data_IF_028512161551
#
_entry.id   IF_028512161551
#
_cell.length_a   1.000
_cell.length_b   1.000
_cell.length_c   1.000
_cell.angle_alpha   90.00
_cell.angle_beta   90.00
_cell.angle_gamma   90.00
#
_symmetry.space_group_name_H-M   'P 1'
#
loop_
_entity.id
_entity.type
_entity.pdbx_description
1 polymer ?
#
# COMPACT_ATOMS: atom_id res chain seq x y z
N UNK A 1 -0.40 -3.66 -24.36
CA UNK A 1 -1.46 -2.58 -25.04
C UNK A 1 -0.55 -1.20 -24.04
N UNK A 2 -0.16 -0.49 -24.47
CA UNK A 2 0.99 0.48 -24.00
C UNK A 2 0.01 1.82 -23.20
N UNK A 3 0.11 2.42 -22.14
CA UNK A 3 -0.92 3.02 -21.11
C UNK A 3 0.03 4.88 -21.65
N UNK A 4 -1.69 5.35 -21.78
CA UNK A 4 -1.09 6.71 -22.33
C UNK A 4 -0.96 7.84 -21.47
N UNK A 5 0.17 8.73 -20.51
CA UNK A 5 -0.01 9.41 -19.46
C UNK A 5 0.63 10.29 -20.40
N UNK A 6 -0.14 11.71 -19.27
CA UNK A 6 0.80 13.21 -19.53
C UNK A 6 1.90 12.90 -19.22
N UNK A 7 3.21 12.70 -19.04
CA UNK A 7 4.21 12.48 -18.79
C UNK A 7 5.21 12.13 -19.67
N UNK A 8 6.29 12.59 -19.87
CA UNK A 8 7.49 12.33 -20.02
C UNK A 8 8.95 11.76 -19.45
N UNK A 9 9.42 11.02 -20.46
CA UNK A 9 10.97 11.00 -19.82
C UNK A 9 11.67 11.86 -19.28
N UNK A 10 11.64 13.51 -20.30
CA UNK A 10 12.12 14.64 -19.47
C UNK A 10 11.28 14.93 -17.87
N UNK A 11 10.26 14.51 -17.94
CA UNK A 11 9.56 14.47 -16.42
C UNK A 11 10.20 13.73 -15.58
N UNK A 12 10.66 12.83 -16.07
CA UNK A 12 11.01 11.24 -14.56
C UNK A 12 11.99 11.59 -14.37
N UNK A 13 13.22 12.39 -15.60
CA UNK A 13 14.60 12.47 -15.35
C UNK A 13 14.75 13.44 -14.14
N UNK A 14 13.76 14.73 -14.39
CA UNK A 14 13.68 15.70 -13.60
C UNK A 14 13.44 15.59 -12.12
N UNK A 15 11.97 14.38 -12.07
CA UNK A 15 11.92 14.23 -10.92
C UNK A 15 12.70 13.24 -10.16
N UNK A 16 13.20 12.58 -10.97
CA UNK A 16 13.64 11.18 -10.13
C UNK A 16 15.25 11.98 -9.42
N UNK A 17 15.89 13.17 -10.22
CA UNK A 17 16.95 13.84 -9.54
C UNK A 17 16.74 14.28 -8.19
N UNK A 18 15.27 14.88 -8.54
CA UNK A 18 15.12 16.17 -7.30
C UNK A 18 14.56 14.93 -6.28
N UNK A 19 14.04 13.85 -6.18
CA UNK A 19 13.65 13.06 -5.11
C UNK A 19 15.20 12.51 -4.57
N UNK A 20 16.29 12.08 -5.42
CA UNK A 20 17.42 11.54 -4.67
C UNK A 20 18.39 12.61 -4.09
N UNK A 21 17.98 13.98 -4.70
CA UNK A 21 18.59 14.95 -3.80
C UNK A 21 18.06 15.47 -2.63
N UNK A 22 16.74 14.93 -2.52
CA UNK A 22 15.99 14.94 -1.21
C UNK A 22 16.60 14.65 -0.40
N UNK A 23 16.59 13.02 -0.34
CA UNK A 23 16.98 11.92 0.20
C UNK A 23 18.10 12.28 0.65
N UNK A 24 19.00 13.26 0.05
CA UNK A 24 20.57 13.14 0.21
C UNK A 24 20.86 14.48 1.05
N UNK A 25 20.00 15.03 1.05
CA UNK A 25 19.85 16.29 1.79
C UNK A 25 20.38 17.68 1.36
N UNK A 26 20.26 17.42 0.01
CA UNK A 26 21.05 18.52 -1.60
C UNK A 26 19.85 19.24 -2.12
N UNK A 27 18.74 19.14 -2.30
CA UNK A 27 17.43 19.28 -2.56
C UNK A 27 17.10 21.54 -1.61
N UNK A 28 17.46 22.14 -2.31
CA UNK A 28 17.16 22.87 -1.82
C UNK A 28 15.70 23.95 -2.12
N UNK A 29 14.79 23.51 -2.21
CA UNK A 29 13.46 23.59 -1.96
C UNK A 29 12.50 22.28 -2.05
N UNK A 30 11.65 22.11 -0.92
CA UNK A 30 10.93 21.55 -0.68
C UNK A 30 10.65 20.01 -2.16
N UNK A 31 10.19 19.19 -2.07
CA UNK A 31 9.50 18.22 -2.93
C UNK A 31 7.68 18.55 -2.51
N UNK A 32 7.58 18.71 -4.11
CA UNK A 32 6.20 19.31 -4.56
C UNK A 32 4.93 18.14 -5.17
N UNK A 33 4.41 17.22 -4.58
CA UNK A 33 3.80 16.34 -5.97
C UNK A 33 1.98 16.76 -5.72
N UNK A 34 2.11 17.21 -6.58
CA UNK A 34 0.39 17.50 -7.53
C UNK A 34 0.06 16.79 -8.45
N UNK A 35 -1.06 16.62 -8.45
CA UNK A 35 -1.70 15.66 -9.18
C UNK A 35 -3.18 16.31 -9.53
N UNK A 36 -3.36 16.83 -10.73
CA UNK A 36 -5.09 16.81 -11.38
C UNK A 36 -5.37 15.27 -12.11
N UNK A 37 -6.75 15.93 -12.19
CA UNK A 37 -7.76 14.50 -13.29
C UNK A 37 -8.67 15.05 -14.31
N UNK A 38 -8.15 14.86 -15.08
CA UNK A 38 -9.85 15.55 -16.26
C UNK A 38 -10.89 14.77 -15.45
N UNK A 39 -11.90 15.34 -16.00
CA UNK A 39 -13.48 15.08 -15.57
C UNK A 39 -13.95 13.77 -16.56
N UNK A 40 -13.83 12.33 -15.38
CA UNK A 40 -13.95 11.54 -16.26
C UNK A 40 -15.80 11.33 -15.97
N UNK A 41 -16.55 11.08 -16.93
CA UNK A 41 -18.08 11.25 -16.87
C UNK A 41 -18.95 10.54 -16.55
N UNK A 42 -18.17 8.74 -16.30
CA UNK A 42 -18.75 7.72 -15.49
C UNK A 42 -18.77 7.49 -13.98
N UNK A 43 -19.55 6.78 -13.78
CA UNK A 43 -20.27 6.65 -12.27
C UNK A 43 -18.82 5.65 -11.85
N UNK A 44 -17.68 6.59 -10.65
CA UNK A 44 -16.81 6.03 -9.99
C UNK A 44 -17.60 4.51 -9.86
N UNK A 45 -16.79 3.59 -9.12
CA UNK A 45 -17.42 2.37 -8.48
C UNK A 45 -17.17 2.65 -7.17
N UNK A 46 -17.17 2.41 -6.26
CA UNK A 46 -17.53 1.95 -4.58
C UNK A 46 -16.19 1.44 -4.39
N UNK A 47 -15.19 2.34 -4.51
CA UNK A 47 -13.66 1.88 -4.36
C UNK A 47 -13.40 1.21 -3.22
N UNK A 48 -13.90 1.83 -1.89
CA UNK A 48 -13.73 0.94 -0.67
C UNK A 48 -15.39 0.31 -0.54
N UNK A 49 -15.53 -0.40 -1.66
CA UNK A 49 -16.91 -1.72 -1.56
C UNK A 49 -16.30 -2.84 -1.27
N UNK A 50 -16.66 -3.77 -0.57
CA UNK A 50 -15.82 -5.27 -0.41
C UNK A 50 -16.10 -5.79 -1.82
N UNK A 51 -17.20 -5.63 -2.53
CA UNK A 51 -17.16 -5.74 -4.43
C UNK A 51 -16.05 -5.59 -4.76
N UNK A 52 -15.22 -4.24 -4.71
CA UNK A 52 -14.23 -3.82 -5.37
C UNK A 52 -12.74 -4.11 -4.68
N UNK A 53 -12.92 -4.37 -3.40
CA UNK A 53 -11.31 -4.45 -2.83
C UNK A 53 -11.36 -5.96 -3.23
N UNK A 54 -12.27 -6.99 -2.98
CA UNK A 54 -11.97 -8.55 -2.79
C UNK A 54 -12.32 -8.85 -4.43
N UNK A 55 -13.53 -9.06 -4.62
CA UNK A 55 -14.30 -9.48 -5.08
C UNK A 55 -14.14 -9.65 -6.97
N UNK A 56 -14.28 -8.53 -7.02
CA UNK A 56 -13.79 -7.72 -8.54
C UNK A 56 -12.81 -8.23 -9.50
N UNK A 57 -12.96 -8.51 -10.83
CA UNK A 57 -11.85 -9.59 -11.48
C UNK A 57 -10.28 -8.54 -11.38
N UNK A 58 -9.21 -8.94 -11.26
CA UNK A 58 -8.07 -8.19 -11.32
C UNK A 58 -7.62 -7.11 -12.39
N UNK A 59 -8.18 -7.69 -13.70
CA UNK A 59 -8.09 -6.66 -14.52
C UNK A 59 -9.17 -6.31 -14.94
N UNK A 60 -10.27 -6.16 -14.43
CA UNK A 60 -11.83 -5.31 -14.30
C UNK A 60 -10.84 -3.89 -13.29
N UNK A 61 -10.38 -4.50 -12.29
CA UNK A 61 -9.73 -2.93 -11.30
C UNK A 61 -8.54 -2.29 -12.08
N UNK A 62 -7.70 -3.45 -12.87
CA UNK A 62 -6.29 -2.17 -13.43
C UNK A 62 -6.97 -1.65 -14.75
N UNK A 63 -7.70 -1.79 -15.43
CA UNK A 63 -8.64 -1.07 -16.85
C UNK A 63 -9.17 0.09 -16.03
N UNK A 64 -9.61 -0.15 -14.58
CA UNK A 64 -10.44 1.05 -13.90
C UNK A 64 -9.20 2.05 -13.62
N UNK A 65 -8.00 1.43 -12.87
CA UNK A 65 -7.35 2.65 -12.40
C UNK A 65 -6.47 3.22 -14.18
N UNK A 66 -6.39 2.17 -15.01
CA UNK A 66 -5.44 2.80 -15.99
C UNK A 66 -6.12 3.91 -16.41
N UNK A 67 -7.68 3.81 -16.93
CA UNK A 67 -8.33 5.20 -17.24
C UNK A 67 -8.06 6.61 -16.62
N UNK A 68 -8.24 5.73 -15.05
CA UNK A 68 -7.65 7.34 -14.23
C UNK A 68 -5.89 7.76 -14.10
N UNK A 69 -5.25 6.73 -14.55
CA UNK A 69 -4.01 7.22 -14.59
C UNK A 69 -3.58 7.86 -15.75
N UNK A 70 -4.72 7.57 -17.48
CA UNK A 70 -4.46 8.58 -18.27
C UNK A 70 -5.29 9.68 -18.69
N UNK A 71 -5.93 10.00 -17.29
CA UNK A 71 -7.05 11.02 -17.23
C UNK A 71 -5.82 12.12 -16.04
N UNK A 72 -4.44 11.41 -15.86
CA UNK A 72 -3.77 12.24 -14.54
C UNK A 72 -3.12 12.83 -15.52
N UNK A 73 -2.96 14.06 -14.61
CA UNK A 73 -1.78 15.25 -14.71
C UNK A 73 -0.83 15.13 -13.79
N UNK A 74 0.04 15.11 -14.37
CA UNK A 74 1.42 15.17 -12.64
C UNK A 74 1.78 16.42 -12.65
N UNK A 75 2.35 17.26 -11.21
CA UNK A 75 3.15 18.24 -11.54
C UNK A 75 4.41 18.77 -10.55
N UNK A 76 4.78 19.53 -10.38
CA UNK A 76 5.69 19.90 -9.54
C UNK A 76 6.79 18.19 -9.66
N UNK A 77 6.96 17.61 -8.69
CA UNK A 77 7.80 16.17 -8.25
C UNK A 77 6.72 15.13 -8.40
N UNK A 78 6.02 15.02 -8.63
CA UNK A 78 4.80 14.00 -8.94
C UNK A 78 5.20 13.11 -10.16
N UNK A 79 5.29 11.40 -9.97
CA UNK A 79 5.48 10.81 -10.53
C UNK A 79 3.90 9.98 -10.65
N UNK A 80 4.24 9.24 -12.06
CA UNK A 80 2.87 7.87 -12.00
C UNK A 80 2.74 7.49 -11.29
N UNK A 81 2.25 7.32 -10.36
CA UNK A 81 2.35 6.37 -8.91
C UNK A 81 1.14 5.92 -8.76
N UNK A 82 0.96 4.15 -8.95
CA UNK A 82 -0.19 3.64 -8.17
C UNK A 82 0.39 2.27 -7.30
N UNK A 83 -0.50 2.00 -6.32
CA UNK A 83 -0.50 0.76 -5.55
C UNK A 83 -2.10 0.54 -5.07
N UNK A 84 -1.95 -0.98 -4.70
CA UNK A 84 -3.15 -1.48 -4.70
C UNK A 84 -3.34 -1.01 -3.25
N UNK A 85 -4.38 -0.22 -2.74
CA UNK A 85 -4.92 0.16 -1.52
C UNK A 85 -6.33 -0.79 -1.03
N UNK A 86 -5.94 -1.35 0.27
CA UNK A 86 -6.76 -2.17 0.23
C UNK A 86 -7.53 -1.45 1.92
N UNK A 87 -6.73 -0.48 2.30
CA UNK A 87 -6.47 0.26 3.20
C UNK A 87 -5.53 0.29 4.39
N UNK A 88 -5.67 1.15 5.12
CA UNK A 88 -3.67 1.23 6.18
C UNK A 88 -3.96 0.05 7.13
N UNK A 89 -3.11 -0.90 6.94
CA UNK A 89 -2.86 -1.41 7.94
C UNK A 89 -3.15 -3.13 7.27
N UNK A 90 -3.44 -3.55 6.24
CA UNK A 90 -4.04 -4.88 5.41
C UNK A 90 -3.39 -6.22 5.89
N UNK A 91 -1.87 -6.09 6.78
CA UNK A 91 -1.45 -6.82 7.40
C UNK A 91 -2.39 -7.49 8.48
N UNK A 92 -2.71 -6.91 9.41
CA UNK A 92 -4.16 -7.50 9.89
C UNK A 92 -5.17 -8.57 9.29
N UNK A 93 -5.53 -8.23 7.74
CA UNK A 93 -6.22 -9.21 7.18
C UNK A 93 -5.54 -10.40 6.99
N UNK A 94 -4.19 -10.27 6.62
CA UNK A 94 -3.23 -11.37 6.38
C UNK A 94 -2.85 -12.47 7.54
N UNK A 95 -3.18 -11.72 8.20
CA UNK A 95 -3.12 -12.34 9.69
C UNK A 95 -4.28 -13.13 10.62
N UNK A 96 -5.17 -13.15 9.39
CA UNK A 96 -6.68 -13.45 10.22
C UNK A 96 -7.56 -12.44 10.79
N UNK A 97 -7.29 -11.13 11.17
CA UNK A 97 -8.38 -10.27 11.44
C UNK A 97 -9.46 -10.03 10.48
N UNK A 98 -10.01 -9.21 10.55
CA UNK A 98 -11.68 -8.85 9.99
C UNK A 98 -11.13 -8.08 9.15
N UNK A 99 -11.40 -7.41 8.17
CA UNK A 99 -11.50 -6.53 6.93
C UNK A 99 -12.84 -6.36 6.50
N UNK A 100 -13.20 -5.09 7.31
CA UNK A 100 -14.56 -4.14 7.44
C UNK A 100 -14.27 -2.81 6.38
N UNK A 101 -14.65 -3.01 5.02
CA UNK A 101 -14.60 -1.57 4.46
C UNK A 101 -15.94 -0.73 4.38
N UNK A 102 -15.31 0.41 5.05
CA UNK A 102 -16.33 1.62 5.21
C UNK A 102 -16.76 2.50 3.92
N UNK A 103 -17.27 2.06 2.44
CA UNK A 103 -17.12 2.27 1.42
C UNK A 103 -18.15 4.26 1.58
N UNK A 104 -19.18 4.42 2.72
CA UNK A 104 -19.63 5.59 2.79
C UNK A 104 -18.34 6.90 3.18
N UNK A 105 -17.13 6.40 3.97
CA UNK A 105 -16.34 6.89 4.90
C UNK A 105 -15.24 6.86 4.17
N UNK A 106 -15.09 5.79 2.39
CA UNK A 106 -13.84 5.84 1.81
C UNK A 106 -12.91 5.39 2.81
N UNK A 107 -12.87 4.46 3.58
CA UNK A 107 -11.88 3.68 4.51
C UNK A 107 -12.02 2.14 4.67
N UNK A 108 -11.01 1.53 5.20
CA UNK A 108 -11.07 0.11 5.67
C UNK A 108 -10.89 0.00 7.53
N UNK A 109 -11.41 -0.63 7.80
CA UNK A 109 -11.56 -1.07 9.37
C UNK A 109 -10.94 -2.71 9.45
N UNK A 110 -9.99 -2.44 10.45
CA UNK A 110 -9.04 -3.69 10.90
C UNK A 110 -9.47 -4.37 12.36
N UNK A 111 -10.14 -4.88 12.47
CA UNK A 111 -10.81 -5.74 14.17
C UNK A 111 -10.10 -7.10 14.32
N UNK A 112 -9.79 -7.42 15.58
CA UNK A 112 -9.91 -9.15 15.54
C UNK A 112 -10.96 -9.86 15.78
N UNK A 113 -11.41 -10.93 15.30
CA UNK A 113 -12.90 -11.53 15.39
C UNK A 113 -13.16 -11.56 17.02
N UNK A 114 -12.35 -12.06 17.75
CA UNK A 114 -12.80 -12.17 18.93
C UNK A 114 -11.14 -11.79 19.92
N UNK A 115 -11.79 -10.89 21.42
CA UNK A 115 -10.71 -10.57 22.39
C UNK A 115 -9.77 -11.68 22.44
N UNK A 116 -8.56 -11.95 22.38
CA UNK A 116 -7.44 -12.19 22.70
C UNK A 116 -6.41 -11.62 23.71
N UNK A 117 -5.80 -12.20 24.60
CA UNK A 117 -4.96 -12.11 25.51
C UNK A 117 -3.50 -11.43 24.58
N UNK A 118 -2.47 -10.94 24.91
CA UNK A 118 -1.48 -10.11 23.48
C UNK A 118 -0.64 -11.93 24.13
N UNK A 119 -0.41 -12.51 25.37
CA UNK A 119 0.31 -13.85 25.26
C UNK A 119 -0.06 -14.56 24.38
N UNK A 120 -1.36 -14.47 24.40
CA UNK A 120 -2.03 -15.98 23.23
C UNK A 120 -2.12 -15.33 22.00
N UNK A 121 -1.99 -14.59 21.57
CA UNK A 121 -1.83 -14.17 19.99
C UNK A 121 -0.74 -15.12 19.33
N UNK A 122 -1.33 -15.57 18.70
CA UNK A 122 -0.36 -16.75 17.39
C UNK A 122 -0.64 -16.33 15.96
N UNK A 123 0.53 -15.94 15.42
CA UNK A 123 0.15 -15.19 13.82
C UNK A 123 1.25 -16.15 13.01
N UNK A 124 1.03 -16.57 12.00
CA UNK A 124 1.75 -17.27 11.23
C UNK A 124 1.24 -16.71 9.58
N UNK A 125 2.57 -16.89 8.64
CA UNK A 125 2.39 -16.85 7.34
C UNK A 125 1.38 -17.30 6.44
N UNK A 126 0.50 -17.07 6.29
CA UNK A 126 -0.19 -18.09 5.05
C UNK A 126 -0.24 -17.48 3.77
N UNK A 127 0.21 -18.65 2.92
CA UNK A 127 0.32 -17.70 1.45
C UNK A 127 -1.34 -17.93 0.66
N UNK A 128 -1.93 -18.72 1.13
CA UNK A 128 -3.20 -18.78 0.55
C UNK A 128 -4.18 -17.66 1.43
N UNK A 129 -3.99 -16.83 1.81
CA UNK A 129 -4.42 -15.67 2.54
C UNK A 129 -5.25 -15.38 1.82
N UNK A 130 -6.90 -15.29 1.47
CA UNK A 130 -6.99 -14.42 0.33
C UNK A 130 -7.04 -13.01 0.10
N UNK A 131 -6.76 -12.46 1.17
CA UNK A 131 -6.52 -10.55 1.01
C UNK A 131 -4.79 -10.57 0.35
N UNK A 132 -4.20 -11.60 1.00
CA UNK A 132 -2.56 -11.39 0.56
C UNK A 132 -2.51 -11.49 -0.68
N UNK A 133 -3.43 -12.43 -0.83
CA UNK A 133 -3.67 -13.43 -2.68
C UNK A 133 -4.31 -12.29 -3.68
N UNK A 134 -4.80 -11.15 -2.71
CA UNK A 134 -5.57 -10.57 -3.73
C UNK A 134 -4.45 -9.04 -4.40
N UNK A 135 -3.72 -8.44 -2.73
CA UNK A 135 -2.59 -7.77 -2.63
C UNK A 135 -1.77 -8.37 -4.01
N UNK A 136 -0.88 -9.34 -3.83
CA UNK A 136 -0.19 -10.02 -5.05
C UNK A 136 -0.67 -10.16 -6.42
N UNK A 137 -1.68 -10.43 -6.31
CA UNK A 137 -2.69 -10.60 -7.95
C UNK A 137 -3.28 -9.02 -8.58
N UNK A 138 -3.21 -7.99 -7.62
CA UNK A 138 -3.20 -6.86 -8.12
C UNK A 138 -2.03 -5.68 -8.38
N UNK A 139 -1.25 -6.35 -7.53
CA UNK A 139 0.79 -5.85 -7.51
C UNK A 139 1.16 -6.36 -8.88
N UNK A 140 0.94 -7.50 -9.21
CA UNK A 140 1.59 -8.65 -10.53
C UNK A 140 0.64 -7.78 -11.87
N UNK A 141 -0.31 -7.94 -11.66
CA UNK A 141 -1.24 -7.15 -12.76
C UNK A 141 -0.86 -6.20 -13.17
N UNK A 142 -0.82 -5.03 -12.21
CA UNK A 142 -0.15 -3.88 -12.49
C UNK A 142 1.36 -3.68 -13.36
N UNK A 143 2.19 -4.40 -12.49
CA UNK A 143 3.54 -4.50 -13.03
C UNK A 143 3.57 -4.96 -14.62
N UNK A 144 2.71 -6.20 -14.74
CA UNK A 144 2.60 -6.51 -16.49
C UNK A 144 2.22 -5.89 -17.04
N UNK A 145 0.93 -4.93 -16.68
CA UNK A 145 0.56 -3.74 -17.22
C UNK A 145 0.51 -3.01 -18.00
N UNK A 146 1.46 -2.40 -16.88
CA UNK A 146 2.17 -0.86 -17.17
C UNK A 146 3.89 -1.02 -17.61
N UNK A 147 4.09 -1.95 -17.08
CA UNK A 147 5.62 -2.15 -16.88
C UNK A 147 6.58 -1.16 -16.23
N UNK A 148 6.97 0.26 -16.48
CA UNK A 148 8.29 1.00 -16.32
C UNK A 148 7.79 1.94 -16.81
N UNK A 149 6.61 2.55 -17.52
CA UNK A 149 5.46 3.52 -17.43
C UNK A 149 4.65 3.99 -15.91
N UNK A 150 4.74 3.81 -15.44
CA UNK A 150 4.05 3.48 -14.29
C UNK A 150 4.62 2.80 -13.01
N UNK A 151 4.93 3.61 -11.45
CA UNK A 151 5.62 3.27 -10.48
C UNK A 151 4.77 2.90 -9.69
N UNK A 152 4.62 1.09 -9.67
CA UNK A 152 3.86 0.53 -8.92
C UNK A 152 4.41 0.44 -7.84
N UNK A 153 3.67 1.22 -6.47
CA UNK A 153 3.96 0.91 -5.07
C UNK A 153 3.81 -0.01 -4.25
N UNK A 154 3.87 -0.14 -3.31
CA UNK A 154 3.52 -1.22 -2.36
C UNK A 154 2.09 -0.97 -1.69
N UNK A 155 1.65 -1.84 -1.24
CA UNK A 155 -0.01 -1.73 -0.42
C UNK A 155 0.15 -1.21 0.61
N UNK A 156 -0.83 -0.56 1.67
CA UNK A 156 -0.61 -0.28 3.26
C UNK A 156 -0.43 -0.79 4.09
N UNK A 157 0.43 -2.04 4.59
CA UNK A 157 1.13 -2.30 5.28
C UNK A 157 0.93 -2.81 6.91
N UNK A 158 0.68 -1.06 6.96
CA UNK A 158 0.30 -0.52 8.31
C UNK A 158 1.90 -0.39 9.23
N UNK A 159 1.22 -0.06 10.40
CA UNK A 159 2.89 0.19 11.41
C UNK A 159 2.29 -1.03 12.09
N UNK A 160 3.92 -1.78 13.08
CA UNK A 160 3.68 -2.59 13.64
C UNK A 160 2.78 -2.86 14.66
N UNK A 161 2.75 -2.10 15.80
CA UNK A 161 1.88 -1.69 16.77
C UNK A 161 0.49 -1.25 16.47
N UNK A 162 -0.28 -0.72 15.21
CA UNK A 162 -1.00 -0.54 14.82
C UNK A 162 -1.60 -2.26 14.30
N UNK A 163 -0.99 -2.76 13.81
CA UNK A 163 -1.49 -4.50 13.75
C UNK A 163 -2.09 -5.11 15.08
N UNK A 164 -0.87 -4.40 15.91
CA UNK A 164 -0.94 -5.27 17.41
C UNK A 164 -2.23 -4.36 17.83
N UNK A 165 -2.56 -2.93 17.90
CA UNK A 165 -3.81 -2.35 17.99
C UNK A 165 -5.27 -2.98 17.60
N UNK A 166 -5.00 -3.27 16.16
CA UNK A 166 -6.59 -4.11 16.22
C UNK A 166 -6.73 -5.10 16.24
N UNK A 167 -5.65 -6.33 17.11
CA UNK A 167 -5.69 -7.42 17.95
C UNK A 167 -6.18 -7.21 19.08
N UNK A 168 -6.09 -6.24 19.81
CA UNK A 168 -6.00 -5.71 21.23
C UNK A 168 -6.99 -4.92 21.03
N UNK A 169 -7.34 -3.75 20.38
CA UNK A 169 -7.71 -2.40 20.54
C UNK A 169 -6.41 -1.67 21.31
N UNK A 170 -6.89 -0.18 20.82
CA UNK A 170 -5.82 0.81 20.96
C UNK A 170 -5.96 0.98 22.58
N UNK A 171 -6.67 0.59 23.05
CA UNK A 171 -7.44 1.00 24.65
C UNK A 171 -6.56 -0.08 25.40
N UNK A 172 -6.31 -1.00 24.92
CA UNK A 172 -6.47 -2.53 25.40
C UNK A 172 -4.45 -2.77 25.77
N UNK A 173 -4.61 -2.38 24.21
CA UNK A 173 -2.78 -2.21 23.55
C UNK A 173 -1.64 -1.00 25.00
N UNK A 174 -2.55 -0.39 25.23
CA UNK A 174 -2.42 0.54 26.06
C UNK A 174 -2.17 -0.07 27.75
N UNK A 175 -2.88 -0.78 27.91
CA UNK A 175 -2.72 -1.53 29.07
C UNK A 175 -1.75 -2.53 29.10
N UNK A 176 -1.63 -3.36 28.07
CA UNK A 176 -0.88 -4.41 27.80
C UNK A 176 0.76 -3.82 27.63
N UNK A 177 1.06 -2.82 27.18
CA UNK A 177 2.27 -1.98 27.11
C UNK A 177 2.82 -2.08 28.86
N UNK A 178 1.63 -1.57 29.63
CA UNK A 178 2.21 -1.12 31.07
C UNK A 178 2.15 -2.59 31.81
N UNK A 179 1.31 -3.21 31.71
CA UNK A 179 0.91 -4.71 32.64
C UNK A 179 1.73 -6.11 32.36
N UNK A 180 2.20 -5.85 30.46
CA UNK A 180 2.91 -6.79 29.95
C UNK A 180 3.70 -6.56 29.32
N UNK A 181 4.89 -5.31 29.47
CA UNK A 181 5.56 -4.90 28.39
C UNK A 181 6.26 -6.44 27.37
N UNK A 182 6.87 -6.82 28.34
CA UNK A 182 7.60 -8.09 27.30
C UNK A 182 6.74 -9.07 26.29
N UNK A 183 5.60 -9.05 26.55
CA UNK A 183 4.56 -9.70 25.83
C UNK A 183 4.66 -8.82 24.55
N UNK A 184 4.23 -7.56 24.91
CA UNK A 184 3.77 -6.88 23.35
C UNK A 184 5.25 -6.72 22.84
N UNK A 185 6.47 -6.78 23.33
CA UNK A 185 7.81 -6.77 22.88
C UNK A 185 7.65 -7.43 21.75
N UNK A 186 7.48 -8.85 22.23
CA UNK A 186 7.57 -10.37 21.61
C UNK A 186 6.53 -10.38 20.14
N UNK A 187 5.33 -9.60 20.61
CA UNK A 187 4.29 -9.75 19.39
C UNK A 187 5.00 -8.64 18.42
N UNK A 188 5.27 -7.94 18.95
CA UNK A 188 5.97 -6.75 17.81
C UNK A 188 7.16 -7.12 17.07
N UNK A 189 7.92 -8.04 17.57
CA UNK A 189 9.08 -8.82 17.33
C UNK A 189 8.14 -9.73 16.12
N UNK A 190 7.20 -10.63 16.52
CA UNK A 190 7.07 -11.43 15.50
C UNK A 190 6.48 -11.02 14.38
N UNK A 191 5.35 -9.86 14.60
CA UNK A 191 4.64 -9.10 13.69
C UNK A 191 5.71 -8.39 12.17
N UNK A 192 6.78 -7.97 13.29
CA UNK A 192 8.00 -7.17 11.94
C UNK A 192 8.34 -8.27 11.50
N UNK A 193 8.80 -9.54 11.69
CA UNK A 193 9.17 -10.56 10.92
C UNK A 193 7.94 -11.06 9.79
N UNK A 194 6.86 -11.17 10.14
CA UNK A 194 5.91 -11.02 9.03
C UNK A 194 5.81 -9.46 8.29
N UNK A 195 5.68 -8.75 8.91
CA UNK A 195 5.58 -7.72 7.98
C UNK A 195 7.48 -7.83 6.63
N UNK A 196 8.35 -7.96 7.07
CA UNK A 196 9.34 -8.10 6.24
C UNK A 196 9.10 -9.09 5.55
N UNK A 197 8.38 -10.08 5.59
CA UNK A 197 8.19 -11.09 4.37
C UNK A 197 7.31 -10.85 3.26
N UNK A 198 6.11 -10.03 3.79
CA UNK A 198 4.99 -9.23 3.14
C UNK A 198 5.69 -8.40 2.11
N UNK A 199 6.68 -7.45 2.79
CA UNK A 199 7.36 -6.43 2.09
C UNK A 199 8.19 -7.21 0.74
N UNK A 200 9.05 -8.14 1.47
CA UNK A 200 10.12 -8.91 0.35
C UNK A 200 9.47 -9.02 -0.80
N UNK A 201 8.00 -10.02 -0.58
CA UNK A 201 7.31 -10.57 -1.71
C UNK A 201 6.89 -9.56 -2.80
N UNK A 202 6.69 -8.63 -2.12
CA UNK A 202 6.12 -7.68 -3.05
C UNK A 202 6.68 -6.75 -3.62
N UNK A 203 7.94 -6.51 -3.00
CA UNK A 203 9.37 -6.14 -3.56
C UNK A 203 9.84 -7.04 -4.52
N UNK A 204 9.84 -7.78 -4.99
CA UNK A 204 10.28 -9.06 -5.17
C UNK A 204 9.73 -9.04 -6.55
N UNK A 205 8.57 -7.98 -6.66
CA UNK A 205 7.57 -8.09 -8.11
C UNK A 205 7.63 -6.61 -8.55
N UNK A 206 7.60 -5.71 -7.50
CA UNK A 206 7.82 -4.28 -8.14
C UNK A 206 9.50 -4.14 -8.66
N UNK A 207 10.07 -4.39 -8.01
CA UNK A 207 11.59 -4.17 -8.62
C UNK A 207 11.59 -4.77 -10.13
N UNK A 208 11.07 -5.52 -10.68
CA UNK A 208 11.06 -5.67 -11.62
C UNK A 208 10.82 -4.85 -13.04
N UNK A 209 9.99 -3.99 -12.27
CA UNK A 209 10.04 -2.84 -13.41
C UNK A 209 11.50 -2.08 -13.52
N UNK A 210 12.27 -2.02 -12.72
CA UNK A 210 13.74 -1.34 -12.28
C UNK A 210 13.38 0.41 -12.29
N UNK A 211 12.15 0.90 -11.49
CA UNK A 211 12.35 2.15 -11.51
C UNK A 211 11.95 2.71 -9.68
N UNK A 212 12.93 1.74 -9.10
CA UNK A 212 12.74 2.07 -7.77
C UNK A 212 11.44 1.74 -6.50
N UNK A 213 11.29 2.27 -5.52
CA UNK A 213 10.04 2.21 -5.15
C UNK A 213 9.29 3.11 -4.43
N UNK A 214 7.68 2.91 -4.25
CA UNK A 214 7.03 4.04 -3.53
C UNK A 214 5.64 3.15 -2.98
N UNK A 215 5.34 4.43 -2.18
CA UNK A 215 4.21 3.90 -0.99
C UNK A 215 3.14 4.83 -1.05
N UNK A 216 2.01 4.70 -0.73
CA UNK A 216 0.92 5.28 0.01
C UNK A 216 0.96 6.82 -0.20
N UNK A 217 1.99 6.45 0.81
CA UNK A 217 2.28 8.39 1.53
C UNK A 217 3.00 9.47 -0.29
N UNK A 218 3.53 8.88 -0.89
CA UNK A 218 3.79 9.32 -2.32
C UNK A 218 5.25 9.56 -2.75
N UNK A 219 5.62 8.96 -1.72
CA UNK A 219 7.70 9.13 -1.50
C UNK A 219 7.89 8.36 -2.44
N UNK A 220 8.99 8.45 -2.97
CA UNK A 220 9.66 7.72 -4.25
C UNK A 220 11.23 7.65 -3.75
N UNK A 221 11.61 6.50 -3.83
CA UNK A 221 13.20 6.10 -4.00
C UNK A 221 13.42 5.44 -4.90
N UNK A 222 15.28 5.88 -5.25
CA UNK A 222 15.72 4.88 -6.67
C UNK A 222 15.85 3.64 -5.60
N UNK A 223 16.22 3.33 -4.16
CA UNK A 223 16.26 2.04 -3.18
C UNK A 223 14.72 1.90 -2.97
N UNK A 224 15.16 0.89 -1.83
CA UNK A 224 13.80 0.22 -0.68
C UNK A 224 13.31 1.64 0.06
N UNK A 225 12.07 1.73 -0.09
CA UNK A 225 11.25 2.74 0.59
C UNK A 225 10.09 2.37 1.38
N UNK A 226 9.67 2.44 2.09
CA UNK A 226 8.18 2.15 2.80
C UNK A 226 7.72 3.56 3.74
#
# INVERSE_FOLDING_TARGET
>A
MNISLYFTEQDRERIERNWVAWWAGELDKPIVVIKTMDTLFNSAPEEFSREFLLEKRVNEVIDYFQVRLEATHFYGDALPTWWPNLGPGIVTGFLGGKVEPRADQHTVWFEADEPVPVEDLHFVYDANNIWWQRVLNLTRAAVERWGDQVYVGHTDLGGVLDIVASFRTTTQLLYDLHDAPEEVNRMSGVIRSLWMCYYDELYTIIEKTQRGTTNWAAVWSPERTY
#
